data_IF_410590957898
#
_entry.id   IF_410590957898
#
_cell.length_a   1.000
_cell.length_b   1.000
_cell.length_c   1.000
_cell.angle_alpha   90.00
_cell.angle_beta   90.00
_cell.angle_gamma   90.00
#
_symmetry.space_group_name_H-M   'P 1'
#
loop_
_entity.id
_entity.type
_entity.pdbx_description
1 polymer ?
#
# COMPACT_ATOMS: atom_id res chain seq x y z
N UNK A 1 -34.31 17.22 -12.39
CA UNK A 1 -34.44 15.87 -13.06
C UNK A 1 -34.00 14.75 -12.79
N UNK A 2 -34.52 13.43 -13.50
CA UNK A 2 -34.21 12.37 -12.28
C UNK A 2 -33.06 11.48 -13.14
N UNK A 3 -32.42 10.80 -12.08
CA UNK A 3 -30.72 10.46 -12.40
C UNK A 3 -31.11 9.21 -13.14
N UNK A 4 -30.25 8.83 -14.46
CA UNK A 4 -30.16 8.00 -15.06
C UNK A 4 -28.45 7.24 -15.23
N UNK A 5 -28.75 6.26 -15.74
CA UNK A 5 -27.50 5.26 -15.66
C UNK A 5 -26.17 6.07 -16.19
N UNK A 6 -26.40 6.82 -17.11
CA UNK A 6 -25.25 7.84 -18.19
C UNK A 6 -24.95 8.74 -17.30
N UNK A 7 -25.81 9.59 -16.76
CA UNK A 7 -25.53 10.29 -15.85
C UNK A 7 -24.74 9.81 -14.24
N UNK A 8 -25.16 8.42 -13.94
CA UNK A 8 -24.25 8.46 -12.64
C UNK A 8 -23.52 8.16 -12.82
N UNK A 9 -22.82 7.23 -14.03
CA UNK A 9 -21.77 6.98 -14.72
C UNK A 9 -21.12 7.82 -14.36
N UNK A 10 -21.11 9.39 -15.24
CA UNK A 10 -20.30 10.76 -15.50
C UNK A 10 -19.90 11.00 -14.27
N UNK A 11 -21.05 10.93 -12.81
CA UNK A 11 -20.49 11.79 -12.46
C UNK A 11 -19.30 10.47 -11.47
N UNK A 12 -19.91 9.42 -11.67
CA UNK A 12 -18.13 8.78 -11.23
C UNK A 12 -17.00 8.95 -11.84
N UNK A 13 -16.89 9.36 -13.31
CA UNK A 13 -15.86 9.77 -13.80
C UNK A 13 -15.18 11.07 -13.54
N UNK A 14 -16.50 11.76 -13.43
CA UNK A 14 -15.69 13.61 -12.76
C UNK A 14 -15.62 13.19 -11.56
N UNK A 15 -15.76 12.60 -10.44
CA UNK A 15 -15.28 12.34 -9.09
C UNK A 15 -13.92 12.19 -9.21
N UNK A 16 -13.50 10.51 -10.14
CA UNK A 16 -12.57 10.13 -10.13
C UNK A 16 -10.89 11.24 -10.42
N UNK A 17 -11.78 12.62 -11.26
CA UNK A 17 -10.90 13.38 -12.07
C UNK A 17 -10.89 14.32 -10.99
N UNK A 18 -10.89 14.70 -10.24
CA UNK A 18 -10.86 15.31 -8.69
C UNK A 18 -9.87 15.45 -7.78
N UNK A 19 -8.75 15.85 -7.71
CA UNK A 19 -7.63 16.22 -6.92
C UNK A 19 -7.88 16.34 -5.17
N UNK A 20 -8.99 17.04 -5.29
CA UNK A 20 -9.24 17.18 -3.41
C UNK A 20 -10.87 17.29 -3.35
N UNK A 21 -11.79 16.13 -3.27
CA UNK A 21 -12.97 16.19 -3.65
C UNK A 21 -13.46 16.83 -2.25
N UNK A 22 -14.95 17.66 -2.11
CA UNK A 22 -15.20 17.80 -1.55
C UNK A 22 -16.91 17.09 -0.63
N UNK A 23 -17.10 17.76 0.56
CA UNK A 23 -18.28 16.82 0.88
C UNK A 23 -19.39 16.60 -0.06
N UNK A 24 -19.80 17.32 -0.74
CA UNK A 24 -20.81 17.63 -1.94
C UNK A 24 -20.75 16.45 -2.85
N UNK A 25 -18.90 16.46 -3.86
CA UNK A 25 -18.58 15.73 -4.33
C UNK A 25 -18.86 14.16 -3.77
N UNK A 26 -18.67 13.77 -2.51
CA UNK A 26 -18.49 12.62 -2.11
C UNK A 26 -20.05 12.19 -1.91
N UNK A 27 -21.28 12.90 -1.36
CA UNK A 27 -22.80 13.03 -1.34
C UNK A 27 -22.96 12.44 -2.56
N UNK A 28 -22.42 12.86 -3.92
CA UNK A 28 -22.86 12.83 -5.18
C UNK A 28 -22.41 11.62 -5.78
N UNK A 29 -21.02 10.86 -4.94
CA UNK A 29 -20.44 10.01 -5.53
C UNK A 29 -21.43 8.88 -4.69
N UNK A 30 -21.54 8.90 -3.82
CA UNK A 30 -22.24 7.53 -3.09
C UNK A 30 -23.83 7.53 -3.47
N UNK A 31 -24.35 8.60 -3.98
CA UNK A 31 -25.71 8.40 -4.63
C UNK A 31 -25.63 7.77 -5.70
N UNK A 32 -24.38 8.13 -6.54
CA UNK A 32 -24.46 7.87 -7.82
C UNK A 32 -24.35 5.87 -7.98
N UNK A 33 -23.50 5.60 -7.06
CA UNK A 33 -23.24 3.89 -7.11
C UNK A 33 -24.15 3.80 -6.27
N UNK A 34 -25.43 4.43 -5.30
CA UNK A 34 -25.77 3.18 -4.18
C UNK A 34 -27.35 3.40 -6.04
N UNK A 35 -27.56 4.39 -6.84
CA UNK A 35 -28.54 4.41 -7.66
C UNK A 35 -28.53 2.82 -8.84
N UNK A 36 -26.42 3.00 -9.08
CA UNK A 36 -26.69 2.18 -10.13
C UNK A 36 -26.66 0.89 -9.63
N UNK A 37 -26.20 0.12 -8.32
CA UNK A 37 -26.24 -1.18 -7.37
C UNK A 37 -27.63 -1.01 -7.62
N UNK A 38 -29.03 -0.29 -7.61
CA UNK A 38 -30.16 -0.78 -7.42
C UNK A 38 -30.65 -0.76 -9.05
N UNK A 39 -29.92 -0.30 -10.23
CA UNK A 39 -30.62 -0.57 -11.86
C UNK A 39 -29.94 -1.32 -12.30
N UNK A 40 -28.26 -2.03 -11.38
CA UNK A 40 -27.91 -2.60 -12.43
C UNK A 40 -27.98 -3.98 -11.36
N UNK A 41 -27.62 -4.21 -10.46
CA UNK A 41 -27.30 -5.16 -9.63
C UNK A 41 -25.53 -5.73 -9.90
N UNK A 42 -25.03 -4.66 -10.03
CA UNK A 42 -23.43 -5.11 -10.55
C UNK A 42 -22.74 -4.97 -9.66
N UNK A 43 -22.01 -6.01 -9.26
CA UNK A 43 -20.95 -6.25 -8.28
C UNK A 43 -19.64 -5.55 -8.42
N UNK A 44 -19.44 -4.97 -9.17
CA UNK A 44 -18.15 -3.46 -9.76
C UNK A 44 -18.55 -2.84 -8.52
N UNK A 45 -19.68 -1.97 -8.75
CA UNK A 45 -20.71 -0.84 -7.89
C UNK A 45 -20.58 -0.90 -6.78
N UNK A 46 -20.84 -2.12 -5.95
CA UNK A 46 -21.05 -2.64 -4.98
C UNK A 46 -19.67 -2.92 -3.92
N UNK A 47 -18.29 -3.14 -4.85
CA UNK A 47 -17.12 -3.83 -4.19
C UNK A 47 -16.52 -1.78 -4.21
N UNK A 48 -16.94 -1.31 -5.22
CA UNK A 48 -16.69 0.38 -5.27
C UNK A 48 -17.18 1.16 -4.26
N UNK A 49 -18.41 1.16 -3.69
CA UNK A 49 -18.58 1.76 -2.64
C UNK A 49 -18.25 1.06 -1.37
N UNK A 50 -18.15 0.01 -1.26
CA UNK A 50 -17.70 -0.86 -0.30
C UNK A 50 -16.41 -0.27 0.12
N UNK A 51 -15.59 -0.09 -1.09
CA UNK A 51 -14.33 0.79 -0.89
C UNK A 51 -14.21 2.03 -0.55
N UNK A 52 -15.08 3.01 -1.02
CA UNK A 52 -14.72 4.08 -0.26
C UNK A 52 -15.31 3.96 1.34
N UNK A 53 -16.48 3.16 1.78
CA UNK A 53 -16.55 3.47 3.04
C UNK A 53 -15.91 2.60 3.77
N UNK A 54 -14.75 2.00 3.11
CA UNK A 54 -13.41 1.38 3.97
C UNK A 54 -12.60 2.60 4.08
N UNK A 55 -12.19 2.86 2.67
CA UNK A 55 -11.31 4.58 3.40
C UNK A 55 -11.57 5.42 3.97
N UNK A 56 -12.92 5.44 4.30
CA UNK A 56 -13.89 6.41 5.10
C UNK A 56 -13.69 5.56 6.91
N UNK A 57 -13.34 4.31 6.99
CA UNK A 57 -12.95 3.62 8.22
C UNK A 57 -14.18 3.58 8.67
N UNK A 58 -15.14 3.52 8.31
CA UNK A 58 -16.73 2.62 8.14
C UNK A 58 -17.05 0.94 7.76
N UNK A 59 -15.75 0.05 8.74
CA UNK A 59 -15.74 -0.85 8.08
C UNK A 59 -16.58 -1.91 8.39
N UNK A 60 -17.97 -1.90 9.08
CA UNK A 60 -19.10 -2.26 9.03
C UNK A 60 -20.18 -2.34 7.72
N UNK A 61 -20.49 -0.84 6.81
CA UNK A 61 -20.91 -0.79 5.91
C UNK A 61 -20.08 -1.19 4.91
N UNK A 62 -18.77 -0.81 4.89
CA UNK A 62 -17.44 -2.04 3.89
C UNK A 62 -18.00 -3.44 3.52
N UNK A 63 -18.28 -4.16 4.50
CA UNK A 63 -18.47 -5.39 5.02
C UNK A 63 -19.85 -5.76 4.12
N UNK A 64 -20.87 -4.83 4.72
CA UNK A 64 -22.48 -5.27 3.95
C UNK A 64 -22.37 -5.22 2.95
N UNK A 65 -21.73 -4.06 1.96
CA UNK A 65 -21.69 -4.51 0.42
C UNK A 65 -20.63 -5.38 -0.05
N UNK A 66 -19.57 -5.28 0.55
CA UNK A 66 -18.55 -6.85 -0.27
C UNK A 66 -19.41 -8.20 -0.12
N UNK A 67 -20.19 -8.06 0.86
CA UNK A 67 -20.88 -9.82 0.73
C UNK A 67 -22.33 -9.73 0.12
N UNK A 68 -22.58 -8.22 -0.25
CA UNK A 68 -23.85 -8.31 -1.02
C UNK A 68 -22.61 -8.51 -2.71
N UNK A 69 -21.79 -8.23 -3.30
CA UNK A 69 -21.49 -8.71 -4.11
C UNK A 69 -20.58 -9.97 -4.00
N UNK A 70 -19.87 -10.46 -3.15
CA UNK A 70 -19.59 -11.93 -2.80
C UNK A 70 -20.59 -12.91 -3.28
N UNK A 71 -22.18 -12.63 -2.83
CA UNK A 71 -23.32 -13.17 -3.26
C UNK A 71 -23.52 -13.61 -4.81
N UNK A 72 -23.01 -12.57 -5.56
CA UNK A 72 -22.99 -12.90 -7.08
C UNK A 72 -21.91 -13.55 -7.25
N UNK A 73 -20.77 -13.98 -6.61
CA UNK A 73 -19.58 -14.50 -6.51
C UNK A 73 -18.25 -13.94 -7.83
N UNK A 74 -18.44 -12.21 -7.23
CA UNK A 74 -17.70 -11.72 -7.59
C UNK A 74 -16.16 -11.75 -6.80
N UNK A 75 -15.24 -11.93 -7.34
CA UNK A 75 -13.70 -12.22 -7.17
C UNK A 75 -13.03 -11.21 -6.00
N UNK A 76 -13.16 -9.89 -6.85
CA UNK A 76 -12.94 -8.93 -5.73
C UNK A 76 -13.36 -8.77 -4.47
N UNK A 77 -14.95 -9.07 -4.35
CA UNK A 77 -15.42 -8.85 -3.29
C UNK A 77 -15.13 -9.85 -1.97
N UNK A 78 -14.58 -11.35 -2.70
CA UNK A 78 -13.48 -12.38 -1.52
C UNK A 78 -12.68 -11.54 -1.29
N UNK A 79 -11.69 -10.94 -2.18
CA UNK A 79 -10.55 -10.39 -1.19
C UNK A 79 -10.53 -9.64 -0.21
N UNK A 80 -11.80 -8.59 -0.54
CA UNK A 80 -12.05 -7.41 0.15
C UNK A 80 -12.53 -8.10 1.39
N UNK A 81 -13.52 -8.94 1.47
CA UNK A 81 -13.68 -9.34 2.69
C UNK A 81 -12.71 -10.46 3.47
N UNK A 82 -11.79 -11.31 2.94
CA UNK A 82 -10.02 -11.83 3.21
C UNK A 82 -9.68 -10.76 4.20
N UNK A 83 -9.25 -9.42 3.65
CA UNK A 83 -8.86 -8.49 4.28
C UNK A 83 -9.54 -7.68 5.51
N UNK A 84 -10.99 -7.63 5.29
CA UNK A 84 -11.70 -7.13 6.52
C UNK A 84 -11.54 -8.33 7.76
N UNK A 85 -11.64 -9.20 7.51
CA UNK A 85 -11.62 -10.74 8.32
C UNK A 85 -10.11 -10.56 9.37
N UNK A 86 -9.18 -10.49 8.09
CA UNK A 86 -7.22 -11.08 8.35
C UNK A 86 -7.32 -9.78 9.46
N UNK A 87 -7.60 -8.34 9.45
CA UNK A 87 -7.31 -7.51 10.04
C UNK A 87 -8.06 -7.32 11.21
N UNK A 88 -9.28 -7.99 11.18
CA UNK A 88 -10.16 -7.96 12.09
C UNK A 88 -11.05 -6.23 12.27
N UNK A 89 -11.07 -5.51 11.18
CA UNK A 89 -11.69 -4.35 11.28
C UNK A 89 -13.17 -3.69 11.34
N UNK A 90 -13.52 -4.89 11.76
CA UNK A 90 -15.15 -5.54 12.08
C UNK A 90 -15.32 -6.29 13.83
N UNK A 91 -14.20 -6.24 14.21
CA UNK A 91 -13.71 -6.77 14.99
C UNK A 91 -12.01 -7.07 15.68
N UNK A 92 -12.66 -8.42 15.96
CA UNK A 92 -11.17 -9.23 16.04
C UNK A 92 -10.76 -9.76 14.88
N UNK A 93 -9.50 -10.18 14.57
CA UNK A 93 -9.39 -11.17 13.57
C UNK A 93 -9.96 -12.31 13.59
N UNK A 94 -10.58 -12.76 12.04
CA UNK A 94 -11.19 -14.01 12.19
C UNK A 94 -10.56 -14.67 11.05
N UNK A 95 -9.61 -15.63 11.38
CA UNK A 95 -8.57 -15.92 10.68
C UNK A 95 -9.16 -17.15 9.52
N UNK A 96 -10.15 -17.68 10.50
CA UNK A 96 -11.19 -18.93 9.06
C UNK A 96 -11.88 -18.32 8.73
N UNK A 97 -12.22 -17.33 8.44
CA UNK A 97 -13.31 -16.31 7.58
C UNK A 97 -12.72 -16.16 6.56
N UNK A 98 -11.65 -15.10 6.99
CA UNK A 98 -9.90 -14.65 6.29
C UNK A 98 -9.60 -15.54 5.22
N UNK A 99 -8.85 -17.23 5.69
CA UNK A 99 -8.76 -18.13 4.69
C UNK A 99 -9.81 -18.45 3.69
N UNK A 100 -10.96 -18.51 4.37
CA UNK A 100 -11.96 -18.96 3.14
C UNK A 100 -12.05 -17.79 1.95
N UNK A 101 -12.28 -16.93 2.36
CA UNK A 101 -12.92 -15.90 1.29
C UNK A 101 -10.91 -15.45 0.56
N UNK A 102 -10.07 -15.50 1.32
CA UNK A 102 -8.67 -15.66 0.61
C UNK A 102 -8.60 -16.76 -0.73
N UNK A 103 -8.77 -17.94 0.10
CA UNK A 103 -8.85 -19.17 -0.96
C UNK A 103 -9.71 -19.22 -1.84
N UNK A 104 -11.24 -18.60 -1.94
CA UNK A 104 -12.33 -18.37 -2.87
C UNK A 104 -11.55 -17.60 -4.26
N UNK A 105 -10.52 -16.51 -3.48
CA UNK A 105 -10.45 -15.34 -4.46
C UNK A 105 -9.09 -15.82 -5.32
N UNK A 106 -8.32 -16.48 -4.50
CA UNK A 106 -6.74 -17.04 -5.01
C UNK A 106 -7.13 -18.46 -6.10
N UNK A 107 -8.21 -18.90 -5.70
CA UNK A 107 -8.62 -20.42 -6.71
C UNK A 107 -9.01 -19.63 -8.00
N UNK A 108 -9.83 -18.36 -7.97
CA UNK A 108 -10.34 -17.69 -9.12
C UNK A 108 -9.21 -16.86 -9.60
N UNK A 109 -7.47 -16.99 -9.26
CA UNK A 109 -6.97 -15.89 -10.10
C UNK A 109 -6.58 -15.20 -9.49
N UNK A 110 -6.82 -14.47 -8.51
CA UNK A 110 -6.54 -13.38 -7.41
C UNK A 110 -5.37 -13.25 -6.82
N UNK A 111 -4.30 -12.27 -7.49
CA UNK A 111 -2.92 -12.42 -7.10
C UNK A 111 -2.97 -12.07 -5.36
N UNK A 112 -3.40 -10.81 -5.34
CA UNK A 112 -3.62 -10.08 -3.82
C UNK A 112 -3.99 -11.25 -2.75
N UNK A 113 -5.07 -12.26 -3.17
CA UNK A 113 -5.52 -13.18 -2.46
C UNK A 113 -4.50 -14.33 -1.70
N UNK A 114 -4.07 -14.48 -3.22
CA UNK A 114 -3.28 -16.11 -3.42
C UNK A 114 -1.73 -15.90 -2.29
N UNK A 115 -1.13 -14.35 -2.11
CA UNK A 115 0.33 -14.39 -1.33
C UNK A 115 -0.32 -13.87 0.20
N UNK A 116 -1.89 -13.10 0.35
CA UNK A 116 -2.34 -13.57 1.44
C UNK A 116 -2.64 -14.85 1.87
N UNK A 117 -2.94 -15.88 1.73
CA UNK A 117 -3.50 -16.93 1.50
C UNK A 117 -1.72 -17.62 2.25
N UNK A 118 -1.16 -17.40 1.38
CA UNK A 118 0.77 -17.58 2.03
C UNK A 118 0.92 -17.21 2.71
N UNK A 119 0.59 -15.99 3.69
CA UNK A 119 1.48 -15.35 4.39
C UNK A 119 0.67 -16.18 5.51
N UNK A 120 -0.97 -16.88 5.48
CA UNK A 120 -1.46 -17.55 6.51
C UNK A 120 -0.76 -19.09 6.73
N UNK A 121 -0.51 -19.74 5.21
CA UNK A 121 0.18 -20.65 5.91
C UNK A 121 1.89 -20.61 6.53
N UNK A 122 2.36 -19.23 5.94
CA UNK A 122 3.76 -19.08 6.73
C UNK A 122 3.58 -18.85 8.17
N UNK A 123 2.41 -18.21 8.68
CA UNK A 123 2.57 -17.62 10.09
C UNK A 123 1.58 -18.86 10.78
N UNK A 124 0.63 -19.36 10.23
CA UNK A 124 -0.25 -20.29 10.92
C UNK A 124 -1.45 -20.24 11.18
N UNK A 125 -2.18 -19.36 10.75
CA UNK A 125 -3.24 -18.77 11.16
C UNK A 125 -4.70 -19.43 10.32
N UNK A 126 -5.03 -19.65 11.48
CA UNK A 126 -6.17 -20.73 10.74
C UNK A 126 -5.71 -22.42 10.33
N UNK A 127 -4.43 -22.54 9.70
CA UNK A 127 -4.23 -23.82 9.37
C UNK A 127 -2.87 -23.53 9.95
N UNK A 128 -2.37 -25.03 10.08
CA UNK A 128 -1.03 -25.53 10.01
C UNK A 128 -0.02 -24.73 9.43
N UNK A 129 1.07 -24.47 10.41
CA UNK A 129 2.25 -23.43 9.82
C UNK A 129 3.01 -24.62 8.68
N UNK A 130 2.75 -24.21 7.20
CA UNK A 130 2.93 -25.13 6.04
C UNK A 130 4.34 -24.06 5.37
N UNK A 131 5.50 -23.97 5.92
CA UNK A 131 6.19 -22.83 4.63
C UNK A 131 6.90 -23.27 3.57
N UNK A 132 6.93 -24.76 3.21
CA UNK A 132 7.42 -25.46 2.09
C UNK A 132 5.76 -24.81 1.00
N UNK A 133 4.90 -24.72 1.60
CA UNK A 133 3.30 -24.34 0.56
C UNK A 133 3.26 -22.84 0.42
N UNK A 134 3.85 -22.16 1.68
CA UNK A 134 4.40 -20.96 1.61
C UNK A 134 5.04 -20.44 -0.08
N UNK A 135 6.40 -21.22 -0.07
CA UNK A 135 7.49 -20.59 -0.81
C UNK A 135 7.11 -21.46 -2.26
N UNK A 136 5.71 -22.12 -2.14
CA UNK A 136 5.16 -22.54 -3.80
C UNK A 136 4.76 -21.81 -4.08
N UNK A 137 3.55 -21.22 -2.88
CA UNK A 137 2.78 -19.95 -3.69
C UNK A 137 3.36 -18.75 -3.95
N UNK A 138 4.40 -18.21 -3.31
CA UNK A 138 5.00 -17.17 -3.58
C UNK A 138 5.97 -17.44 -5.28
N UNK A 139 6.72 -18.46 -4.98
CA UNK A 139 7.08 -18.69 -6.18
C UNK A 139 6.23 -18.76 -7.55
N UNK A 140 4.93 -19.12 -7.55
CA UNK A 140 4.00 -19.03 -8.61
C UNK A 140 3.45 -17.94 -9.54
N UNK A 141 3.61 -16.76 -8.50
CA UNK A 141 3.58 -15.82 -8.62
C UNK A 141 3.94 -14.76 -9.04
N UNK A 142 5.50 -14.88 -8.96
CA UNK A 142 6.45 -14.59 -10.00
C UNK A 142 6.29 -14.15 -11.15
N UNK A 143 6.21 -15.45 -12.19
CA UNK A 143 5.88 -15.77 -13.41
C UNK A 143 4.68 -14.48 -13.88
N UNK A 144 3.43 -14.44 -13.15
CA UNK A 144 2.71 -13.43 -13.35
C UNK A 144 2.50 -11.69 -13.42
N UNK A 145 3.46 -11.64 -12.87
CA UNK A 145 4.13 -10.40 -12.37
C UNK A 145 5.34 -9.61 -13.41
N UNK A 146 6.03 -10.92 -14.03
CA UNK A 146 6.41 -10.51 -14.90
C UNK A 146 6.49 -9.39 -16.13
N UNK A 147 7.28 -8.26 -16.04
CA UNK A 147 6.53 -7.17 -17.28
C UNK A 147 5.29 -6.60 -16.75
N UNK A 148 5.04 -6.63 -15.74
CA UNK A 148 3.69 -5.65 -14.93
C UNK A 148 4.39 -4.01 -14.93
N UNK A 149 3.03 -3.07 -15.81
CA UNK A 149 3.46 -1.79 -15.52
C UNK A 149 2.65 -0.96 -14.74
N UNK A 150 1.54 -1.27 -14.29
CA UNK A 150 0.68 -0.54 -13.64
C UNK A 150 1.32 -0.54 -12.33
N UNK A 151 1.33 0.42 -11.53
CA UNK A 151 1.57 0.59 -10.32
C UNK A 151 1.06 0.28 -9.21
N UNK A 152 0.16 0.00 -9.45
CA UNK A 152 -0.95 -0.86 -8.70
C UNK A 152 -1.02 -2.25 -8.37
N UNK A 153 -0.18 -2.91 -9.06
CA UNK A 153 -0.26 -4.65 -9.24
C UNK A 153 0.65 -4.74 -7.74
N UNK A 154 0.74 -5.77 -7.58
CA UNK A 154 1.40 -6.49 -6.39
C UNK A 154 2.27 -7.17 -6.49
N UNK A 155 3.12 -6.21 -6.91
CA UNK A 155 4.32 -6.70 -7.83
C UNK A 155 5.54 -6.14 -6.12
N UNK A 156 5.32 -5.21 -5.65
CA UNK A 156 6.02 -4.44 -3.94
C UNK A 156 5.97 -6.07 -3.06
N UNK A 157 4.57 -6.21 -2.92
CA UNK A 157 4.23 -7.42 -1.84
C UNK A 157 4.79 -9.12 -2.45
N UNK A 158 5.06 -8.95 -3.63
CA UNK A 158 5.37 -10.53 -3.94
C UNK A 158 6.55 -10.37 -4.07
N UNK A 159 7.40 -9.73 -5.06
CA UNK A 159 9.10 -9.39 -5.09
C UNK A 159 9.65 -9.71 -3.82
N UNK A 160 9.01 -8.80 -2.44
CA UNK A 160 9.60 -9.06 -0.82
C UNK A 160 9.63 -9.94 -0.48
N UNK A 161 8.70 -10.49 -0.62
CA UNK A 161 8.80 -12.27 -0.13
C UNK A 161 9.43 -12.80 -1.27
N UNK A 162 9.69 -12.80 -2.40
CA UNK A 162 9.95 -14.11 -3.29
C UNK A 162 11.83 -13.56 -2.81
N UNK A 163 12.05 -12.06 -2.33
CA UNK A 163 13.77 -12.15 -2.43
C UNK A 163 14.28 -12.73 -0.52
N UNK A 164 12.86 -12.57 0.34
CA UNK A 164 13.45 -13.49 1.65
C UNK A 164 13.54 -15.00 1.19
N UNK A 165 12.86 -15.15 0.39
CA UNK A 165 12.82 -16.54 0.05
C UNK A 165 14.32 -17.17 -0.27
N UNK A 166 14.65 -16.00 -1.32
CA UNK A 166 15.97 -16.40 -2.14
C UNK A 166 17.48 -16.05 -1.14
N UNK A 167 17.18 -14.51 -0.39
CA UNK A 167 18.01 -14.92 0.34
C UNK A 167 18.60 -15.68 1.46
N UNK A 168 17.23 -16.61 1.94
CA UNK A 168 17.60 -18.12 2.54
C UNK A 168 18.07 -19.02 1.84
N UNK A 169 17.95 -19.08 0.31
CA UNK A 169 18.56 -19.91 -0.44
C UNK A 169 19.68 -19.68 -0.83
N UNK A 170 20.28 -18.67 -0.59
CA UNK A 170 21.58 -18.05 -0.58
C UNK A 170 21.87 -17.35 -2.43
N UNK A 171 20.67 -16.91 -2.66
CA UNK A 171 20.29 -16.47 -4.36
C UNK A 171 20.26 -14.62 -3.80
N UNK A 172 21.57 -13.96 -2.63
CA UNK A 172 21.47 -12.48 -2.83
C UNK A 172 21.50 -12.13 -4.09
N UNK A 173 21.71 -12.20 -4.98
CA UNK A 173 21.73 -11.26 -6.04
C UNK A 173 20.66 -10.74 -6.91
N UNK A 174 19.63 -12.46 -6.53
CA UNK A 174 18.33 -11.96 -7.45
C UNK A 174 17.03 -11.44 -6.17
N UNK A 175 17.65 -11.78 -4.91
CA UNK A 175 17.38 -11.15 -3.75
C UNK A 175 17.46 -9.70 -3.87
N UNK A 176 18.53 -8.96 -4.57
CA UNK A 176 18.57 -7.18 -4.51
C UNK A 176 17.82 -7.03 -5.80
N UNK A 177 17.88 -7.68 -6.74
CA UNK A 177 17.20 -7.60 -8.43
C UNK A 177 15.35 -7.07 -7.67
N UNK A 178 15.10 -8.26 -7.20
CA UNK A 178 13.70 -8.17 -6.59
C UNK A 178 13.33 -6.84 -5.75
N UNK A 179 14.24 -7.22 -4.89
CA UNK A 179 14.49 -5.46 -4.03
C UNK A 179 14.37 -3.93 -4.14
N UNK A 180 15.03 -4.06 -5.30
CA UNK A 180 15.21 -2.79 -6.24
C UNK A 180 14.01 -2.60 -7.16
N UNK A 181 13.45 -3.60 -7.58
CA UNK A 181 12.26 -3.92 -8.53
C UNK A 181 11.10 -2.90 -7.77
N UNK A 182 11.21 -3.63 -6.61
CA UNK A 182 10.31 -3.80 -5.63
C UNK A 182 9.73 -1.94 -5.21
N UNK A 183 11.13 -1.86 -4.73
CA UNK A 183 11.48 -0.49 -4.36
C UNK A 183 11.05 0.71 -5.55
N UNK A 184 10.83 0.49 -6.53
CA UNK A 184 10.95 1.40 -7.95
C UNK A 184 9.26 1.56 -7.82
N UNK A 185 8.40 0.33 -8.16
CA UNK A 185 7.04 -0.06 -8.04
C UNK A 185 6.68 0.94 -6.93
N UNK A 186 6.89 0.57 -5.71
CA UNK A 186 6.00 0.77 -4.49
C UNK A 186 6.35 2.72 -4.19
N UNK A 187 7.49 3.23 -4.87
CA UNK A 187 7.94 4.60 -4.80
C UNK A 187 6.48 5.38 -5.57
N UNK A 188 6.87 4.66 -6.97
CA UNK A 188 5.53 5.29 -7.96
C UNK A 188 4.03 4.77 -7.01
N UNK A 189 4.10 4.04 -6.66
CA UNK A 189 2.53 4.01 -6.33
C UNK A 189 2.18 5.15 -5.18
N UNK A 190 2.98 5.34 -3.99
CA UNK A 190 3.12 6.28 -3.10
C UNK A 190 2.81 7.99 -3.70
N UNK A 191 3.19 8.28 -4.97
CA UNK A 191 2.17 9.54 -5.46
C UNK A 191 1.52 9.26 -5.63
N UNK A 192 0.66 8.73 -6.16
CA UNK A 192 -1.09 8.36 -6.10
C UNK A 192 -1.96 7.68 -4.93
N UNK A 193 -1.05 7.27 -3.82
CA UNK A 193 -1.62 6.54 -2.83
C UNK A 193 -1.98 7.04 -1.98
N UNK A 194 -3.01 7.40 -1.08
CA UNK A 194 -3.26 7.69 -0.30
C UNK A 194 -3.49 6.47 1.28
N UNK A 195 -2.99 5.37 0.62
CA UNK A 195 -3.37 3.78 1.72
C UNK A 195 -2.37 3.95 2.41
N UNK A 196 -2.43 4.29 4.06
CA UNK A 196 -1.84 4.12 5.10
C UNK A 196 -0.63 2.74 5.13
N UNK A 197 -0.92 1.72 4.38
CA UNK A 197 0.02 0.42 4.74
C UNK A 197 0.95 0.95 3.08
N UNK A 198 0.88 1.60 2.28
CA UNK A 198 1.97 1.58 1.47
C UNK A 198 2.83 2.39 1.79
N UNK A 199 3.69 3.41 2.94
CA UNK A 199 4.37 3.44 3.60
C UNK A 199 5.47 2.60 4.64
N UNK A 200 4.33 1.38 5.16
CA UNK A 200 5.36 0.88 5.85
C UNK A 200 5.55 -0.94 5.22
N UNK A 201 5.11 -0.68 3.52
CA UNK A 201 5.92 -1.75 2.90
C UNK A 201 7.18 -1.13 2.42
N UNK A 202 7.06 -0.17 1.85
CA UNK A 202 8.06 0.67 1.46
C UNK A 202 9.33 0.68 2.36
N UNK A 203 9.10 1.09 3.70
CA UNK A 203 9.74 0.66 4.66
C UNK A 203 10.48 -0.52 4.94
N UNK A 204 9.65 -1.55 4.58
CA UNK A 204 10.35 -2.89 4.96
C UNK A 204 11.02 -3.10 3.58
N UNK A 205 10.83 -2.82 2.49
CA UNK A 205 11.66 -3.06 1.30
C UNK A 205 13.29 -2.06 1.19
N UNK A 206 12.97 -1.15 1.61
CA UNK A 206 14.48 -0.23 1.99
C UNK A 206 15.34 -1.13 2.85
N UNK A 207 14.90 -1.54 4.21
CA UNK A 207 15.72 -2.30 5.39
C UNK A 207 16.01 -3.55 4.72
N UNK A 208 14.91 -3.97 3.80
CA UNK A 208 15.79 -5.20 3.87
C UNK A 208 16.42 -5.50 2.70
N UNK A 209 16.68 -4.24 1.68
CA UNK A 209 17.76 -4.08 0.82
C UNK A 209 19.14 -3.64 1.43
N UNK A 210 19.26 -2.79 2.16
CA UNK A 210 20.34 -2.36 2.96
C UNK A 210 20.96 -3.09 4.04
N UNK A 211 20.04 -4.26 4.11
CA UNK A 211 20.38 -5.48 5.20
C UNK A 211 21.48 -6.46 3.96
N UNK A 212 21.35 -6.06 2.40
CA UNK A 212 22.15 -7.23 1.59
C UNK A 212 23.51 -6.10 0.88
N UNK A 213 23.06 -4.69 0.92
CA UNK A 213 24.22 -4.31 0.03
C UNK A 213 24.66 -2.77 1.34
N UNK A 214 25.69 -2.54 0.88
CA UNK A 214 26.50 -1.07 1.86
C UNK A 214 25.21 -0.10 0.80
N UNK A 215 25.08 0.44 1.82
CA UNK A 215 24.72 2.36 1.49
C UNK A 215 25.57 2.62 1.14
N UNK A 216 24.87 3.66 -0.17
CA UNK A 216 25.55 4.48 -0.94
C UNK A 216 24.90 5.98 -0.97
N UNK A 217 25.32 7.00 -0.82
CA UNK A 217 24.98 8.40 -0.29
C UNK A 217 24.93 8.84 -1.59
N UNK A 218 25.74 8.78 -2.86
CA UNK A 218 25.71 9.51 -4.09
C UNK A 218 24.22 8.96 -5.19
N UNK A 219 23.50 7.65 -4.68
CA UNK A 219 22.62 7.23 -5.29
C UNK A 219 21.39 7.46 -4.25
N UNK A 220 21.18 8.11 -3.38
CA UNK A 220 20.21 8.41 -1.86
C UNK A 220 18.88 8.81 -2.90
N UNK A 221 18.17 8.60 -2.43
CA UNK A 221 16.18 8.89 -3.38
C UNK A 221 15.58 9.11 -2.07
N UNK A 222 14.44 9.74 -1.56
CA UNK A 222 13.17 10.43 -0.64
C UNK A 222 13.29 8.73 0.22
N UNK A 223 13.28 7.78 -0.12
CA UNK A 223 12.61 6.59 0.51
C UNK A 223 13.79 5.81 1.57
N UNK A 224 15.46 6.29 0.97
CA UNK A 224 15.86 5.69 1.57
C UNK A 224 16.47 6.66 2.89
N UNK A 225 15.48 7.83 3.01
CA UNK A 225 15.51 8.57 4.78
C UNK A 225 14.73 7.38 5.66
N UNK A 226 14.23 6.06 4.81
CA UNK A 226 14.04 4.93 6.44
C UNK A 226 15.24 4.22 6.87
N UNK A 227 16.49 4.14 5.82
CA UNK A 227 17.27 3.88 6.88
C UNK A 227 17.94 4.74 7.19
N UNK A 228 18.26 5.95 6.54
CA UNK A 228 19.28 6.73 6.63
C UNK A 228 19.37 7.73 8.54
N UNK A 229 18.11 7.84 8.19
CA UNK A 229 17.47 8.94 9.79
C UNK A 229 17.45 8.11 10.57
N UNK A 230 17.76 6.70 11.17
CA UNK A 230 17.99 5.65 11.71
C UNK A 230 18.53 6.04 13.40
N UNK A 231 20.18 7.11 12.34
CA UNK A 231 20.55 7.56 13.46
C UNK A 231 21.08 8.87 12.98
N UNK A 232 21.96 9.02 13.85
CA UNK A 232 22.10 11.14 13.77
C UNK A 232 22.86 11.76 12.83
N UNK A 233 22.24 12.63 11.89
CA UNK A 233 22.50 12.63 10.67
C UNK A 233 22.26 14.34 10.38
N UNK A 234 22.53 14.76 9.09
CA UNK A 234 21.87 15.58 8.30
C UNK A 234 22.16 15.90 7.14
N UNK A 235 20.87 16.14 6.29
CA UNK A 235 20.77 16.01 4.98
C UNK A 235 20.46 17.34 4.37
N UNK A 236 20.87 17.80 3.12
CA UNK A 236 20.20 18.57 2.52
C UNK A 236 19.12 17.81 1.25
N UNK A 237 17.29 18.49 1.01
CA UNK A 237 16.47 18.26 0.31
C UNK A 237 16.65 19.33 -0.93
N UNK A 238 16.28 19.35 -1.71
CA UNK A 238 15.96 20.24 -3.00
C UNK A 238 14.49 19.58 -3.46
N UNK A 239 13.55 20.15 -3.38
CA UNK A 239 12.17 19.70 -3.95
C UNK A 239 11.42 21.39 -4.33
N UNK A 240 11.75 21.26 -5.93
CA UNK A 240 10.69 22.16 -6.99
C UNK A 240 11.29 23.49 -7.12
N UNK A 241 12.83 23.49 -6.90
CA UNK A 241 13.71 24.39 -5.97
C UNK A 241 13.79 25.03 -5.00
N UNK A 242 13.29 24.40 -3.88
CA UNK A 242 13.25 25.18 -2.73
C UNK A 242 13.90 24.29 -1.49
N UNK A 243 14.92 24.47 -0.86
CA UNK A 243 15.88 23.64 0.13
C UNK A 243 15.44 23.45 1.45
N UNK A 244 15.31 22.25 1.65
CA UNK A 244 15.17 21.95 3.28
C UNK A 244 16.20 20.94 4.05
N UNK A 245 16.24 21.27 5.30
CA UNK A 245 17.21 20.69 6.16
C UNK A 245 16.59 19.36 6.53
N UNK A 246 16.73 18.48 6.59
CA UNK A 246 16.19 17.41 7.68
C UNK A 246 17.35 16.79 8.61
N UNK A 247 16.94 17.16 10.27
CA UNK A 247 18.01 16.11 11.15
C UNK A 247 17.61 15.70 11.47
N UNK A 248 18.37 14.20 11.78
CA UNK A 248 18.02 13.58 12.74
C UNK A 248 19.21 13.64 14.18
N UNK A 249 19.00 13.74 15.31
CA UNK A 249 19.78 13.65 16.12
C UNK A 249 19.48 13.50 17.41
N UNK A 250 20.11 13.46 18.51
CA UNK A 250 19.71 13.62 20.35
C UNK A 250 19.42 14.67 20.78
N UNK A 251 18.36 14.99 21.43
CA UNK A 251 18.38 16.13 22.48
C UNK A 251 17.93 15.36 23.65
N UNK A 252 18.59 15.99 24.87
CA UNK A 252 18.41 15.43 26.05
C UNK A 252 17.88 13.76 26.23
N UNK A 253 18.48 13.31 25.58
CA UNK A 253 18.50 11.36 25.26
C UNK A 253 17.46 11.46 24.72
N UNK A 254 16.89 11.75 24.08
CA UNK A 254 15.61 11.49 22.98
C UNK A 254 15.89 11.82 21.54
N UNK A 255 15.89 10.88 21.26
CA UNK A 255 15.78 10.83 19.28
C UNK A 255 14.77 11.29 18.78
N UNK A 256 15.18 12.66 18.01
CA UNK A 256 13.72 13.12 16.63
C UNK A 256 14.80 13.62 15.33
N UNK A 257 13.76 13.81 14.30
CA UNK A 257 13.98 14.22 13.07
C UNK A 257 13.43 15.24 13.15
N UNK A 258 14.24 16.38 12.99
CA UNK A 258 13.76 17.74 12.43
C UNK A 258 13.59 18.09 10.97
N UNK A 259 12.45 18.58 10.78
CA UNK A 259 12.47 19.25 9.32
C UNK A 259 11.71 20.91 8.83
N UNK A 260 12.32 22.23 8.73
CA UNK A 260 11.84 23.39 9.27
C UNK A 260 11.85 23.33 10.80
N UNK A 261 10.45 24.07 10.79
CA UNK A 261 10.36 24.17 12.65
C UNK A 261 9.02 23.36 13.14
N UNK A 262 9.49 22.09 12.49
CA UNK A 262 8.74 20.84 13.04
C UNK A 262 9.64 19.41 13.58
N UNK A 263 9.55 18.48 14.72
CA UNK A 263 9.67 17.62 15.06
C UNK A 263 8.84 16.60 14.98
N UNK A 264 9.66 15.46 14.90
CA UNK A 264 9.15 14.15 14.80
C UNK A 264 9.46 13.09 15.58
N UNK A 265 8.89 11.62 16.61
CA UNK A 265 9.83 11.53 17.10
C UNK A 265 10.35 10.07 16.51
N UNK A 266 9.98 9.89 15.42
CA UNK A 266 10.73 8.86 14.52
C UNK A 266 10.21 8.72 12.98
N UNK A 267 10.58 8.07 12.13
CA UNK A 267 11.06 7.97 10.62
C UNK A 267 9.62 7.80 10.10
N UNK A 268 8.60 7.21 10.98
CA UNK A 268 7.34 7.04 10.61
C UNK A 268 6.63 7.91 10.80
N UNK A 269 6.80 8.30 12.00
CA UNK A 269 6.09 9.79 12.59
C UNK A 269 6.60 11.04 10.97
N UNK A 270 7.95 10.74 10.77
CA UNK A 270 7.69 11.91 9.91
C UNK A 270 7.33 11.75 8.42
N UNK A 271 7.45 10.70 7.86
CA UNK A 271 6.81 10.25 6.33
C UNK A 271 5.54 10.59 6.20
N UNK A 272 4.48 10.50 7.71
CA UNK A 272 3.18 10.28 7.94
C UNK A 272 3.25 11.93 7.88
N UNK A 273 3.35 12.65 8.64
CA UNK A 273 3.19 13.50 9.21
C UNK A 273 4.36 15.08 8.10
N UNK A 274 5.33 15.00 7.39
CA UNK A 274 5.40 15.59 7.01
C UNK A 274 5.30 16.03 5.83
N UNK A 275 5.36 17.50 5.51
CA UNK A 275 4.26 18.03 4.13
C UNK A 275 5.14 19.12 3.82
N UNK A 276 5.24 19.07 2.44
CA UNK A 276 5.48 20.66 1.86
C UNK A 276 4.28 20.97 0.86
N UNK A 277 3.96 22.13 1.36
CA UNK A 277 2.84 22.88 0.67
C UNK A 277 1.64 22.11 0.73
N UNK A 278 1.37 21.82 1.91
CA UNK A 278 -0.03 21.01 2.14
C UNK A 278 0.13 19.85 1.18
N UNK A 279 1.15 19.24 0.67
CA UNK A 279 1.21 18.18 0.23
C UNK A 279 2.29 17.29 1.13
N UNK A 280 1.81 15.83 1.12
CA UNK A 280 2.74 15.06 2.03
C UNK A 280 3.88 14.59 1.50
N UNK A 281 4.99 14.90 2.45
CA UNK A 281 6.56 14.81 1.60
C UNK A 281 6.67 13.28 0.85
N UNK A 282 6.06 12.55 1.14
CA UNK A 282 6.45 11.05 0.36
C UNK A 282 5.94 11.13 -1.32
N UNK A 283 4.55 12.22 -1.50
CA UNK A 283 4.30 12.07 -2.62
C UNK A 283 4.94 12.86 -3.58
N UNK A 284 6.08 13.71 -2.77
CA UNK A 284 6.92 14.50 -3.55
C UNK A 284 8.21 14.01 -4.12
N UNK A 285 8.34 12.51 -3.83
CA UNK A 285 9.16 11.75 -4.92
C UNK A 285 9.61 12.07 -6.39
N UNK A 286 8.55 12.47 -6.92
CA UNK A 286 9.43 13.05 -8.48
C UNK A 286 9.56 13.95 -8.65
N UNK A 287 9.33 15.33 -7.29
CA UNK A 287 9.76 16.43 -7.32
C UNK A 287 11.29 16.71 -6.91
N UNK A 288 11.66 15.88 -5.83
CA UNK A 288 13.13 15.55 -5.45
C UNK A 288 14.20 15.18 -6.83
N UNK A 289 15.02 17.10 -6.75
CA UNK A 289 15.57 17.21 -7.29
C UNK A 289 17.40 16.85 -7.06
N UNK A 290 17.46 16.93 -5.86
CA UNK A 290 19.21 16.40 -4.88
C UNK A 290 18.26 15.88 -3.72
N UNK A 291 18.83 14.93 -3.24
CA UNK A 291 18.88 14.95 -1.72
C UNK A 291 20.69 14.31 -1.51
N UNK A 292 21.50 15.21 -0.64
CA UNK A 292 22.78 14.60 0.13
C UNK A 292 22.85 14.96 1.50
N UNK A 293 23.87 13.77 1.81
CA UNK A 293 24.49 14.04 3.59
C UNK A 293 25.50 15.17 3.75
N UNK A 294 25.06 16.17 4.82
CA UNK A 294 26.00 17.35 5.08
C UNK A 294 26.91 16.84 6.15
N UNK A 295 28.14 17.22 6.15
CA UNK A 295 29.18 16.25 7.38
C UNK A 295 28.82 17.34 8.70
#
# INVERSE_FOLDING_TARGET
MALTIEKAQQILDDYYDLVHPQYEDDIQFINALEFLIQETNNPEYMVELGGWYYGQKQFDLAEDYYLMAAKLNYVDAYECLGYIYYYGRVGQPDYEKAFHYYKLASDQGNIVAAYKLADMYKNGYYVQKDYPKYVQIIKSLYPLLQGATNTFDPVPEVYSRLAKIYVEEGNEDQAIQLLLIAKEFQSQRLIYSDFFGDLTIIKHIVLDLYSLIQFDSDYMDLFDLYYVLQKPCKLALEINGEDYIIEAKYEDDLFYISMDDKNYEDVDQFFQNAMIHDEPLYSQYINVNYLEMLD
#
